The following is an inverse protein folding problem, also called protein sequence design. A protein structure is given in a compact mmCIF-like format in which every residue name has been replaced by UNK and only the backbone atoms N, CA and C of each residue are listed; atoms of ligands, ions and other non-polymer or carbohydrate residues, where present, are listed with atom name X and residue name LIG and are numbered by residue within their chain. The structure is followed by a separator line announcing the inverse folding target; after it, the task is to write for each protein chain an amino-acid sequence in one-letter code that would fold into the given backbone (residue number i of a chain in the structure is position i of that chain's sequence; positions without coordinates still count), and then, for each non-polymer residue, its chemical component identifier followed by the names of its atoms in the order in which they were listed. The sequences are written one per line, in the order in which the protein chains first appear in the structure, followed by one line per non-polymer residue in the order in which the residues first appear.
data_IF_723829613442
#
_entry.id   IF_723829613442
#
_cell.length_a   1.000
_cell.length_b   1.000
_cell.length_c   1.000
_cell.angle_alpha   90.00
_cell.angle_beta   90.00
_cell.angle_gamma   90.00
#
_symmetry.space_group_name_H-M   'P 1'
#
loop_
_entity.id
_entity.type
_entity.pdbx_description
1 polymer ?
#
# COMPACT_ATOMS: atom_id res chain seq x y z
N UNK A 1 -16.18 -16.84 -11.37
CA UNK A 1 -14.59 -16.50 -10.44
C UNK A 1 -14.73 -14.87 -10.17
N UNK A 2 -13.78 -14.93 -8.98
CA UNK A 2 -13.95 -13.45 -7.99
C UNK A 2 -13.81 -12.45 -8.87
N UNK A 3 -12.88 -12.30 -9.74
CA UNK A 3 -11.79 -11.08 -10.28
C UNK A 3 -11.76 -11.45 -11.68
N UNK A 4 -12.89 -12.25 -12.52
CA UNK A 4 -12.97 -12.35 -13.73
C UNK A 4 -12.75 -11.53 -15.32
N UNK A 5 -13.30 -10.10 -14.42
CA UNK A 5 -13.74 -8.84 -15.51
C UNK A 5 -12.44 -8.18 -15.11
N UNK A 6 -11.44 -8.65 -14.04
CA UNK A 6 -10.54 -7.29 -13.62
C UNK A 6 -9.22 -8.21 -14.30
N UNK A 7 -8.86 -9.43 -14.73
CA UNK A 7 -8.55 -10.35 -15.60
C UNK A 7 -8.63 -10.39 -16.91
N UNK A 8 -9.28 -9.63 -17.81
CA UNK A 8 -10.20 -9.80 -18.62
C UNK A 8 -9.59 -8.22 -19.60
N UNK A 9 -9.66 -6.86 -18.81
CA UNK A 9 -9.13 -5.76 -19.52
C UNK A 9 -7.68 -5.82 -18.72
N UNK A 10 -6.61 -5.26 -19.70
CA UNK A 10 -5.68 -5.04 -20.18
C UNK A 10 -5.07 -4.27 -19.55
N UNK A 11 -5.65 -3.30 -19.24
CA UNK A 11 -5.72 -1.87 -18.32
C UNK A 11 -5.68 -2.15 -16.72
N UNK A 12 -6.80 -2.87 -16.26
CA UNK A 12 -7.31 -2.62 -14.75
C UNK A 12 -6.33 -4.00 -14.60
N UNK A 13 -5.72 -4.95 -15.14
CA UNK A 13 -5.40 -5.98 -14.61
C UNK A 13 -3.56 -5.24 -14.44
N UNK A 14 -3.09 -4.47 -15.49
CA UNK A 14 -1.63 -3.95 -15.37
C UNK A 14 -1.55 -3.25 -14.03
N UNK A 15 -2.70 -2.42 -13.88
CA UNK A 15 -2.22 -1.46 -13.03
C UNK A 15 -2.76 -1.82 -11.53
N UNK A 16 -3.72 -3.14 -11.86
CA UNK A 16 -3.79 -4.08 -10.11
C UNK A 16 -2.21 -4.81 -10.15
N UNK A 17 -1.69 -5.11 -11.06
CA UNK A 17 -0.05 -5.42 -11.05
C UNK A 17 0.64 -5.09 -10.23
N UNK A 18 0.56 -3.42 -10.77
CA UNK A 18 1.81 -2.83 -10.27
C UNK A 18 1.42 -2.20 -9.08
N UNK A 19 0.46 -2.02 -8.86
CA UNK A 19 -0.16 -1.78 -7.20
C UNK A 19 0.79 -2.59 -6.40
N UNK A 20 0.48 -3.75 -6.41
CA UNK A 20 0.93 -5.17 -5.79
C UNK A 20 2.10 -5.19 -5.64
N UNK A 21 2.94 -5.21 -6.72
CA UNK A 21 4.28 -4.89 -7.28
C UNK A 21 4.87 -3.36 -6.28
N UNK A 22 4.43 -2.55 -6.72
CA UNK A 22 5.07 -1.70 -5.29
C UNK A 22 5.06 -1.70 -4.13
N UNK A 23 3.32 -2.27 -3.60
CA UNK A 23 3.71 -2.99 -2.36
C UNK A 23 4.39 -3.77 -1.88
N UNK A 24 4.19 -4.82 -2.70
CA UNK A 24 5.50 -5.52 -2.36
C UNK A 24 7.39 -5.00 -2.09
N UNK A 25 7.32 -4.50 -3.09
CA UNK A 25 8.56 -3.48 -3.12
C UNK A 25 8.59 -2.98 -1.80
N UNK A 26 7.41 -2.33 -1.47
CA UNK A 26 7.99 -1.48 -0.17
C UNK A 26 7.83 -2.24 0.74
N UNK A 27 7.26 -3.47 0.78
CA UNK A 27 7.87 -3.98 2.10
C UNK A 27 9.13 -4.87 2.43
N UNK A 28 9.72 -5.32 1.13
CA UNK A 28 11.19 -5.53 0.87
C UNK A 28 11.87 -5.03 1.65
N UNK A 29 11.80 -3.89 1.02
CA UNK A 29 12.58 -2.43 1.17
C UNK A 29 12.73 -2.31 2.38
N UNK A 30 11.51 -2.34 3.33
CA UNK A 30 11.23 -1.94 4.86
C UNK A 30 11.89 -3.03 5.19
N UNK A 31 11.54 -4.53 5.01
CA UNK A 31 12.58 -5.90 5.52
C UNK A 31 14.19 -5.71 5.64
N UNK A 32 14.66 -5.07 4.58
CA UNK A 32 16.13 -5.18 4.02
C UNK A 32 16.35 -3.69 5.22
N UNK A 33 16.02 -2.96 4.94
CA UNK A 33 16.72 -1.26 5.62
C UNK A 33 16.49 -1.96 6.90
N UNK A 34 15.49 -2.08 8.07
CA UNK A 34 15.34 -2.12 9.27
C UNK A 34 14.55 -3.12 10.01
N UNK A 35 14.73 -3.99 8.75
CA UNK A 35 14.44 -5.79 9.37
C UNK A 35 15.58 -6.04 10.91
N UNK A 36 16.50 -6.11 10.94
CA UNK A 36 17.42 -5.80 12.24
C UNK A 36 17.59 -4.90 13.11
N UNK A 37 17.20 -3.57 12.66
CA UNK A 37 17.23 -2.54 13.66
C UNK A 37 16.72 -2.96 15.38
N UNK A 38 17.15 -2.44 16.49
CA UNK A 38 16.69 -2.87 17.42
C UNK A 38 15.98 -1.88 17.87
N UNK A 39 14.40 -1.86 18.55
CA UNK A 39 13.49 -1.18 18.55
C UNK A 39 14.01 -0.24 19.75
N UNK A 40 13.39 1.35 19.94
CA UNK A 40 12.59 1.41 19.19
C UNK A 40 12.47 2.33 17.48
N UNK A 41 11.63 2.29 16.87
CA UNK A 41 11.90 2.58 15.25
C UNK A 41 10.87 4.20 15.57
N UNK A 42 11.41 5.48 14.81
CA UNK A 42 10.58 6.39 14.65
C UNK A 42 9.52 6.18 13.74
N UNK A 43 8.58 6.25 13.85
CA UNK A 43 7.08 5.78 13.13
C UNK A 43 6.74 7.52 12.70
N UNK A 44 6.33 8.28 13.30
CA UNK A 44 5.56 9.49 13.35
C UNK A 44 6.89 10.62 14.34
N UNK A 45 7.01 11.81 13.11
CA UNK A 45 7.42 13.10 14.29
C UNK A 45 6.96 14.14 13.42
N UNK A 46 6.91 15.10 14.45
CA UNK A 46 6.14 16.29 13.67
C UNK A 46 7.07 17.51 14.21
N UNK A 47 7.19 18.65 13.30
CA UNK A 47 8.34 19.54 13.55
C UNK A 47 8.15 20.07 14.56
N UNK A 48 6.53 20.85 15.44
CA UNK A 48 6.44 21.26 16.53
C UNK A 48 7.09 20.96 17.67
N UNK A 49 6.47 19.18 18.07
CA UNK A 49 6.33 18.35 18.77
C UNK A 49 7.78 17.58 19.26
N UNK A 50 8.44 16.93 18.08
CA UNK A 50 9.75 16.15 17.66
C UNK A 50 8.99 15.00 17.24
N UNK A 51 10.05 14.08 18.22
CA UNK A 51 9.79 12.27 17.91
C UNK A 51 7.92 12.54 18.83
N UNK A 52 7.15 11.86 17.96
CA UNK A 52 5.44 12.05 19.09
C UNK A 52 5.00 10.03 18.85
N UNK A 53 5.51 9.29 18.18
CA UNK A 53 5.32 8.14 17.82
C UNK A 53 6.54 7.19 17.82
N UNK A 54 7.00 6.98 18.51
CA UNK A 54 8.05 5.51 18.99
C UNK A 54 7.33 3.93 18.67
N UNK A 55 7.38 3.07 17.49
CA UNK A 55 6.62 2.19 17.29
C UNK A 55 8.42 0.88 17.21
N UNK A 56 7.37 -0.56 17.38
CA UNK A 56 8.00 -1.48 17.02
C UNK A 56 7.96 -1.80 15.33
N UNK A 57 8.82 -2.65 15.07
CA UNK A 57 8.81 -3.25 13.42
C UNK A 57 7.19 -3.83 12.98
N UNK A 58 6.43 -4.21 14.12
CA UNK A 58 4.95 -4.91 13.33
C UNK A 58 4.49 -3.27 13.39
N UNK A 59 4.64 -2.66 14.03
CA UNK A 59 3.54 -1.36 13.49
C UNK A 59 3.81 -0.93 12.27
N UNK A 60 4.88 -1.17 11.87
CA UNK A 60 4.94 -1.43 10.09
C UNK A 60 4.47 -1.98 9.31
N UNK A 61 4.93 -3.09 9.87
CA UNK A 61 3.89 -3.81 9.08
C UNK A 61 2.75 -4.11 9.31
N UNK A 62 1.76 -3.80 9.83
CA UNK A 62 0.72 -3.11 10.34
C UNK A 62 -0.18 -2.15 9.35
N UNK A 63 1.04 -1.43 8.84
CA UNK A 63 0.84 -0.15 8.23
C UNK A 63 0.88 -1.01 6.99
N UNK A 64 1.49 -1.58 6.52
CA UNK A 64 1.85 -2.01 5.14
C UNK A 64 0.55 -3.39 5.00
N UNK A 65 0.29 -4.40 5.56
CA UNK A 65 -0.97 -5.21 5.64
C UNK A 65 -2.57 -4.42 5.59
N UNK A 66 -2.39 -3.28 6.41
CA UNK A 66 -3.84 -2.10 6.46
C UNK A 66 -3.68 -1.67 4.73
N UNK A 67 -2.69 -1.22 4.04
CA UNK A 67 -2.72 -0.92 2.65
C UNK A 67 -3.14 -2.30 2.19
N UNK A 68 -2.39 -3.29 2.30
CA UNK A 68 -3.21 -4.38 1.24
C UNK A 68 -4.34 -4.75 1.64
N UNK A 69 -5.11 -5.40 2.69
CA UNK A 69 -6.58 -4.88 2.57
C UNK A 69 -7.09 -4.08 2.40
N UNK A 70 -6.84 -2.90 1.88
CA UNK A 70 -7.39 -1.82 1.69
C UNK A 70 -7.21 -2.06 0.11
N UNK A 71 -6.11 -2.44 -0.58
CA UNK A 71 -6.41 -2.38 -2.26
C UNK A 71 -7.13 -3.86 -2.64
N UNK A 72 -7.22 -4.82 -1.61
CA UNK A 72 -7.95 -5.67 -2.01
C UNK A 72 -9.37 -5.84 -2.15
N UNK A 73 -9.83 -4.68 -1.24
CA UNK A 73 -10.96 -4.21 -0.99
C UNK A 73 -11.09 -3.61 -1.96
N UNK A 74 -10.80 -2.54 -2.27
CA UNK A 74 -10.52 -1.99 -4.14
C UNK A 74 -10.61 -2.17 -5.35
N UNK A 75 -9.87 -3.64 -5.17
CA UNK A 75 -10.11 -4.53 -6.30
C UNK A 75 -11.50 -5.42 -6.62
N UNK A 76 -11.88 -5.56 -5.59
CA UNK A 76 -13.33 -6.73 -5.16
C UNK A 76 -14.17 -5.42 -5.40
N UNK A 77 -14.27 -4.11 -4.81
CA UNK A 77 -15.27 -3.46 -5.37
C UNK A 77 -15.04 -2.88 -6.88
N UNK A 78 -13.81 -2.85 -7.62
CA UNK A 78 -13.42 -2.36 -8.55
C UNK A 78 -14.64 -3.65 -9.87
N UNK A 79 -14.24 -5.40 -9.72
CA UNK A 79 -14.42 -6.53 -10.43
C UNK A 79 -16.28 -6.09 -10.22
N UNK A 80 -16.62 -6.04 -9.13
CA UNK A 80 -18.30 -5.79 -8.65
C UNK A 80 -19.03 -4.49 -9.86
N UNK A 81 -18.24 -3.56 -10.19
CA UNK A 81 -18.94 -2.37 -10.30
C UNK A 81 -18.40 -2.03 -12.29
N UNK A 82 -17.64 -3.26 -12.41
CA UNK A 82 -16.96 -3.28 -14.03
C UNK A 82 -18.37 -3.50 -15.03
N UNK A 83 -19.07 -4.17 -14.49
CA UNK A 83 -20.47 -4.34 -15.18
C UNK A 83 -21.76 -3.54 -15.30
N UNK A 84 -21.29 -2.84 -14.03
CA UNK A 84 -22.51 -1.58 -14.04
C UNK A 84 -21.87 -0.49 -14.84
N UNK A 85 -20.94 0.13 -14.06
CA UNK A 85 -19.86 1.50 -14.39
C UNK A 85 -18.89 0.95 -14.15
N UNK A 86 -17.92 1.29 -15.79
CA UNK A 86 -16.63 1.39 -15.99
C UNK A 86 -16.28 1.99 -15.44
N UNK A 87 -16.44 3.10 -15.31
CA UNK A 87 -15.67 4.50 -14.79
C UNK A 87 -15.18 4.46 -13.63
N UNK A 88 -16.28 3.96 -12.44
CA UNK A 88 -16.17 3.46 -11.05
C UNK A 88 -14.61 2.58 -10.89
N UNK A 89 -15.28 1.32 -11.90
CA UNK A 89 -14.01 0.40 -11.87
C UNK A 89 -12.71 0.96 -12.09
N UNK A 90 -12.73 1.41 -13.10
CA UNK A 90 -11.36 2.30 -13.54
C UNK A 90 -10.54 3.55 -12.46
N UNK A 91 -11.66 4.19 -11.27
CA UNK A 91 -11.41 5.09 -10.22
C UNK A 91 -10.56 4.17 -9.24
N UNK A 92 -11.27 3.02 -8.72
CA UNK A 92 -10.83 2.07 -7.67
C UNK A 92 -10.04 1.45 -7.81
N UNK A 93 -9.52 1.21 -9.39
CA UNK A 93 -8.18 0.29 -9.25
C UNK A 93 -6.72 1.36 -9.84
N UNK A 94 -7.32 3.10 -10.33
CA UNK A 94 -6.19 3.45 -9.88
C UNK A 94 -6.14 4.07 -8.56
N UNK A 95 -7.26 4.16 -7.27
CA UNK A 95 -7.10 3.94 -6.44
C UNK A 95 -5.86 3.54 -5.54
N UNK A 96 -5.98 2.54 -6.07
CA UNK A 96 -4.87 1.34 -5.48
C UNK A 96 -3.63 1.65 -5.87
N UNK A 97 -3.16 2.26 -6.68
CA UNK A 97 -2.09 3.01 -7.68
C UNK A 97 -1.25 3.89 -6.08
N UNK A 98 -2.36 4.89 -6.09
CA UNK A 98 -2.48 5.88 -5.58
C UNK A 98 -1.95 5.75 -4.02
N UNK A 99 -2.71 4.49 -3.29
CA UNK A 99 -2.41 4.45 -1.73
C UNK A 99 -0.75 3.41 -1.96
N UNK A 100 -0.85 2.67 -3.03
CA UNK A 100 0.48 1.57 -2.92
C UNK A 100 1.86 3.06 -2.94
N UNK A 101 1.50 4.23 -3.30
CA UNK A 101 2.65 4.69 -3.93
C UNK A 101 2.62 5.74 -2.49
N UNK A 102 1.52 6.28 -1.97
CA UNK A 102 1.54 6.95 -0.45
C UNK A 102 2.61 6.12 0.51
N UNK A 103 2.20 4.99 0.55
CA UNK A 103 2.89 3.30 1.16
C UNK A 103 4.02 3.75 1.09
N UNK A 104 4.77 3.43 0.11
CA UNK A 104 5.91 3.70 -0.53
C UNK A 104 6.67 4.88 -0.17
N UNK A 105 6.07 6.05 -0.06
CA UNK A 105 6.43 7.56 0.19
C UNK A 105 6.82 7.34 2.08
N UNK A 106 5.78 6.61 3.07
CA UNK A 106 5.95 6.74 3.79
C UNK A 106 6.65 5.81 4.38
N UNK A 107 6.96 4.13 3.98
CA UNK A 107 8.32 3.64 3.99
C UNK A 107 9.43 4.50 3.81
N UNK A 108 9.76 5.16 3.14
CA UNK A 108 10.85 5.87 2.02
C UNK A 108 10.95 6.71 4.06
N UNK A 109 9.91 7.88 4.40
CA UNK A 109 10.29 8.50 4.99
C UNK A 109 10.75 7.92 6.66
N UNK A 110 10.11 6.34 6.69
CA UNK A 110 10.42 5.77 8.07
C UNK A 110 11.54 5.59 8.03
N UNK A 111 12.25 5.19 6.64
CA UNK A 111 13.58 4.58 6.49
C UNK A 111 14.31 5.86 6.96
N UNK A 112 14.39 7.03 6.01
CA UNK A 112 15.26 7.63 6.22
C UNK A 112 15.80 9.10 7.69
N UNK A 113 14.57 8.07 8.75
CA UNK A 113 14.55 8.94 10.12
C UNK A 113 15.16 8.31 11.15
N UNK A 114 15.13 7.06 10.71
CA UNK A 114 15.98 5.88 11.20
C UNK A 114 17.59 5.80 11.17
#
# INVERSE_FOLDING_TARGET
MLFSNLIKDKYLRVIAIISLLVLFLAAIIFYLALGSTPAPIIIHFNEYNGIDFLGSRWDVFGILLSALVMILINLFLSNFLYNRERFLSYIFVFGCLLISILILVVISVIINVN
#
